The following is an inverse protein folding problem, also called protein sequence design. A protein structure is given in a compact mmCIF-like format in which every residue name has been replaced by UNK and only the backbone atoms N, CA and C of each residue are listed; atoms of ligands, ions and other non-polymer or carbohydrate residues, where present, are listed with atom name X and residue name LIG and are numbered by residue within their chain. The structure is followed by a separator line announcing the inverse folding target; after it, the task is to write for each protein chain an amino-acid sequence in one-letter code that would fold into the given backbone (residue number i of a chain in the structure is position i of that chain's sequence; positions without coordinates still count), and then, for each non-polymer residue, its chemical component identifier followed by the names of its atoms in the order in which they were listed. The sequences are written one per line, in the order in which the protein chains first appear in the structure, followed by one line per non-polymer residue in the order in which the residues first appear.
data_IF_003485519434
#
_entry.id   IF_003485519434
#
_cell.length_a   1.000
_cell.length_b   1.000
_cell.length_c   1.000
_cell.angle_alpha   90.00
_cell.angle_beta   90.00
_cell.angle_gamma   90.00
#
_symmetry.space_group_name_H-M   'P 1'
#
loop_
_entity.id
_entity.type
_entity.pdbx_description
1 polymer ?
#
# COMPACT_ATOMS: atom_id res chain seq x y z
N UNK A 1 19.86 -27.88 25.20
CA UNK A 1 21.04 -27.57 24.26
C UNK A 1 19.87 -27.80 22.80
N UNK A 2 18.87 -28.57 22.73
CA UNK A 2 17.78 -28.57 21.26
C UNK A 2 16.72 -27.28 21.51
N UNK A 3 17.24 -26.54 22.22
CA UNK A 3 15.75 -25.45 22.62
C UNK A 3 16.20 -24.14 22.27
N UNK A 4 17.66 -23.98 22.16
CA UNK A 4 18.25 -22.52 21.37
C UNK A 4 18.44 -22.69 20.14
N UNK A 5 18.77 -24.14 19.67
CA UNK A 5 18.56 -24.06 17.95
C UNK A 5 17.54 -24.21 16.99
N UNK A 6 16.51 -24.01 17.80
CA UNK A 6 15.25 -24.49 17.38
C UNK A 6 14.35 -22.99 16.95
N UNK A 7 14.94 -21.82 18.31
CA UNK A 7 14.61 -20.65 18.03
C UNK A 7 14.61 -19.82 17.34
N UNK A 8 16.18 -19.94 16.63
CA UNK A 8 16.78 -19.41 15.78
C UNK A 8 16.21 -19.77 14.39
N UNK A 9 16.01 -21.01 13.96
CA UNK A 9 15.21 -21.72 12.98
C UNK A 9 13.74 -20.71 12.84
N UNK A 10 12.89 -20.77 14.00
CA UNK A 10 11.52 -20.19 13.25
C UNK A 10 11.96 -19.03 13.34
N UNK A 11 12.88 -18.04 13.95
CA UNK A 11 13.23 -16.88 13.67
C UNK A 11 13.53 -16.05 11.97
N UNK A 12 14.26 -17.41 11.77
CA UNK A 12 14.91 -17.06 9.98
C UNK A 12 13.63 -17.71 9.38
N UNK A 13 12.86 -18.01 9.78
CA UNK A 13 11.49 -18.75 8.39
C UNK A 13 10.73 -17.51 8.48
N UNK A 14 10.39 -17.18 9.28
CA UNK A 14 9.77 -15.88 10.05
C UNK A 14 10.22 -14.40 9.00
N UNK A 15 10.93 -14.24 9.14
CA UNK A 15 12.15 -13.08 8.43
C UNK A 15 11.84 -13.62 7.03
N UNK A 16 12.08 -14.82 6.57
CA UNK A 16 11.86 -14.89 5.40
C UNK A 16 11.01 -14.72 4.39
N UNK A 17 9.64 -15.17 5.23
CA UNK A 17 8.15 -14.78 4.80
C UNK A 17 7.73 -13.34 4.94
N UNK A 18 8.41 -13.12 6.16
CA UNK A 18 7.83 -10.98 6.16
C UNK A 18 9.39 -10.48 4.82
N UNK A 19 10.20 -10.78 4.65
CA UNK A 19 11.12 -10.18 3.39
C UNK A 19 10.02 -10.69 2.36
N UNK A 20 9.84 -11.72 1.94
CA UNK A 20 8.61 -11.86 0.61
C UNK A 20 7.45 -10.96 0.65
N UNK A 21 6.97 -11.18 1.98
CA UNK A 21 5.36 -10.25 1.99
C UNK A 21 6.06 -8.34 1.71
N UNK A 22 6.81 -8.18 1.87
CA UNK A 22 7.52 -6.75 1.78
C UNK A 22 7.67 -6.32 -0.01
N UNK A 23 8.59 -7.65 -0.24
CA UNK A 23 8.48 -7.48 -1.95
C UNK A 23 7.40 -7.43 -2.42
N UNK A 24 6.38 -7.84 -1.90
CA UNK A 24 4.68 -8.17 -2.49
C UNK A 24 4.15 -6.74 -2.58
N UNK A 25 4.50 -6.04 -1.38
CA UNK A 25 3.83 -4.69 -0.96
C UNK A 25 4.05 -3.95 -2.13
N UNK A 26 5.89 -3.68 -2.08
CA UNK A 26 6.58 -2.93 -3.54
C UNK A 26 5.66 -3.21 -4.75
N UNK A 27 5.42 -4.56 -4.96
CA UNK A 27 4.75 -4.49 -6.52
C UNK A 27 3.65 -4.08 -6.36
N UNK A 28 2.71 -4.59 -5.29
CA UNK A 28 1.46 -3.92 -5.00
C UNK A 28 1.36 -2.41 -5.67
N UNK A 29 2.97 -1.72 -4.54
CA UNK A 29 2.53 -0.14 -4.57
C UNK A 29 3.18 0.39 -6.08
N UNK A 30 3.89 -0.15 -6.79
CA UNK A 30 4.49 0.17 -8.37
C UNK A 30 3.27 -0.13 -9.08
N UNK A 31 2.71 -1.33 -8.93
CA UNK A 31 1.36 -1.38 -9.84
C UNK A 31 0.28 -0.51 -9.68
N UNK A 32 -0.02 -0.30 -8.32
CA UNK A 32 -0.79 1.19 -8.10
C UNK A 32 -0.26 2.81 -8.84
N UNK A 33 1.13 2.78 -8.93
CA UNK A 33 1.29 3.57 -9.54
C UNK A 33 1.31 3.73 -11.40
N UNK A 34 1.82 2.52 -11.63
CA UNK A 34 0.86 2.31 -13.51
C UNK A 34 -0.36 2.97 -13.15
N UNK A 35 -1.26 2.11 -12.22
CA UNK A 35 -2.29 2.60 -12.89
C UNK A 35 -2.96 3.68 -12.29
N UNK A 36 -2.58 4.38 -11.35
CA UNK A 36 -2.86 6.03 -11.01
C UNK A 36 -2.26 6.66 -12.24
N UNK A 37 -0.66 6.53 -12.86
CA UNK A 37 -0.12 7.20 -14.08
C UNK A 37 -1.05 7.30 -15.11
N UNK A 38 -1.45 6.69 -15.40
CA UNK A 38 -2.90 6.08 -16.94
C UNK A 38 -3.44 6.96 -16.72
N UNK A 39 -4.17 6.98 -15.29
CA UNK A 39 -5.78 7.88 -15.03
C UNK A 39 -5.65 8.75 -14.95
N UNK A 40 -4.00 9.50 -14.14
CA UNK A 40 -3.85 11.14 -14.29
C UNK A 40 -3.41 11.37 -15.97
N UNK A 41 -2.89 10.73 -16.68
CA UNK A 41 -3.09 11.20 -18.02
C UNK A 41 -4.36 11.16 -18.86
N UNK A 42 -5.40 10.29 -18.72
CA UNK A 42 -6.58 9.89 -19.23
C UNK A 42 -7.61 11.40 -18.79
N UNK A 43 -7.46 11.30 -17.42
CA UNK A 43 -7.88 13.03 -16.92
C UNK A 43 -7.38 13.94 -17.60
N UNK A 44 -6.38 14.54 -17.88
CA UNK A 44 -5.56 15.34 -18.00
C UNK A 44 -6.39 15.50 -19.88
N UNK A 45 -6.15 14.29 -20.39
CA UNK A 45 -6.57 14.61 -21.97
C UNK A 45 -8.42 15.07 -22.13
N UNK A 46 -8.66 15.00 -21.17
CA UNK A 46 -9.72 15.53 -21.08
C UNK A 46 -10.25 16.68 -20.17
N UNK A 47 -9.30 17.41 -19.41
CA UNK A 47 -9.54 18.36 -18.75
C UNK A 47 -9.73 18.46 -17.46
N UNK A 48 -10.04 17.09 -17.44
CA UNK A 48 -10.37 16.72 -15.79
C UNK A 48 -9.25 17.30 -14.37
N UNK A 49 -9.65 17.70 -13.40
CA UNK A 49 -8.65 17.90 -12.26
C UNK A 49 -8.51 16.46 -11.96
N UNK A 50 -6.77 15.86 -11.42
CA UNK A 50 -6.39 14.87 -11.29
C UNK A 50 -7.07 14.55 -9.55
N UNK A 51 -6.66 15.82 -8.69
CA UNK A 51 -6.99 15.18 -7.33
C UNK A 51 -8.10 15.45 -6.92
N UNK A 52 -8.69 14.67 -6.42
CA UNK A 52 -10.24 14.38 -5.73
C UNK A 52 -10.55 13.82 -4.65
N UNK A 53 -10.73 14.66 -3.44
CA UNK A 53 -10.52 14.45 -2.26
C UNK A 53 -11.94 13.95 -1.88
N UNK A 54 -12.88 13.59 -2.61
CA UNK A 54 -13.98 12.54 -2.04
C UNK A 54 -14.01 11.40 -2.83
N UNK A 55 -12.94 10.78 -3.89
CA UNK A 55 -12.62 9.70 -4.05
C UNK A 55 -11.10 9.32 -3.07
N UNK A 56 -10.82 10.15 -2.63
CA UNK A 56 -9.66 9.61 -1.52
C UNK A 56 -10.39 9.38 -0.43
N UNK A 57 -11.34 9.88 0.16
CA UNK A 57 -12.11 9.88 1.47
C UNK A 57 -12.76 8.58 0.83
N UNK A 58 -13.19 8.42 -0.16
CA UNK A 58 -14.11 6.89 -0.91
C UNK A 58 -13.19 5.80 -0.72
N UNK A 59 -11.81 5.66 -1.05
CA UNK A 59 -10.88 4.68 -1.15
C UNK A 59 -10.87 4.66 0.38
N UNK A 60 -10.37 5.24 1.34
CA UNK A 60 -10.28 5.07 2.79
C UNK A 60 -11.64 4.15 3.61
N UNK A 61 -12.83 4.73 3.13
CA UNK A 61 -14.24 3.48 3.33
C UNK A 61 -14.02 2.23 2.66
N UNK A 62 -13.72 2.19 1.94
CA UNK A 62 -13.72 1.06 1.25
C UNK A 62 -12.34 -0.07 1.69
N UNK A 63 -11.45 0.52 1.89
CA UNK A 63 -10.17 -0.38 2.37
C UNK A 63 -10.62 -0.33 4.28
N UNK A 64 -11.32 0.83 4.74
CA UNK A 64 -11.61 0.15 6.09
C UNK A 64 -12.83 -1.11 5.62
N UNK A 65 -13.71 -1.29 5.16
CA UNK A 65 -14.21 -2.27 5.23
C UNK A 65 -14.05 -3.87 4.49
N UNK A 66 -12.97 -3.57 3.69
CA UNK A 66 -12.12 -5.07 2.86
C UNK A 66 -11.18 -5.43 4.05
N UNK A 67 -10.73 -4.79 5.21
CA UNK A 67 -9.52 -5.01 6.02
C UNK A 67 -10.48 -6.52 7.06
N UNK A 68 -9.66 -7.62 6.91
CA UNK A 68 -10.69 -8.67 7.78
C UNK A 68 -9.08 -9.13 8.71
N UNK A 69 -7.91 -7.99 8.39
CA UNK A 69 -7.10 -8.31 9.26
C UNK A 69 -6.58 -7.73 10.80
N UNK A 70 -5.72 -7.81 11.18
CA UNK A 70 -5.44 -6.96 12.40
C UNK A 70 -5.02 -5.69 12.31
N UNK A 71 -5.17 -5.08 11.58
CA UNK A 71 -4.59 -3.75 10.91
C UNK A 71 -5.94 -2.55 11.60
N UNK A 72 -5.49 -2.00 12.50
CA UNK A 72 -6.84 -1.15 13.09
C UNK A 72 -7.23 0.28 12.30
N UNK A 73 -8.33 0.38 11.92
CA UNK A 73 -9.07 1.88 11.16
C UNK A 73 -7.97 2.79 11.30
N UNK A 74 -7.24 3.20 12.46
CA UNK A 74 -6.91 4.47 12.55
C UNK A 74 -5.20 3.98 11.72
N UNK A 75 -4.93 3.30 11.80
CA UNK A 75 -3.37 2.71 11.11
C UNK A 75 -3.81 2.51 9.93
N UNK A 76 -5.08 1.91 9.47
CA UNK A 76 -5.14 1.70 7.52
C UNK A 76 -5.37 3.23 7.27
N UNK A 77 -6.38 4.25 7.68
CA UNK A 77 -6.02 5.20 7.30
C UNK A 77 -4.55 5.72 7.52
N UNK A 78 -4.15 5.97 8.12
CA UNK A 78 -2.79 6.63 8.70
C UNK A 78 -1.73 6.05 7.19
N UNK A 79 -1.65 4.82 7.07
CA UNK A 79 -0.84 4.27 5.65
C UNK A 79 -1.00 4.45 4.90
N UNK A 80 -2.62 4.51 4.39
CA UNK A 80 -2.84 4.70 2.84
C UNK A 80 -2.84 6.08 2.97
N UNK A 81 -3.20 7.27 3.73
CA UNK A 81 -3.00 8.75 3.06
C UNK A 81 -1.49 8.92 2.69
N UNK A 82 -0.60 8.23 3.38
CA UNK A 82 0.79 8.04 3.09
C UNK A 82 0.99 7.60 1.90
N UNK A 83 0.45 6.78 1.05
CA UNK A 83 0.77 6.06 -0.13
C UNK A 83 0.02 6.48 -0.95
N UNK A 84 -0.88 7.48 -0.56
CA UNK A 84 -1.74 8.90 -1.38
C UNK A 84 -1.01 9.63 -1.88
N UNK A 85 -0.08 10.31 -0.72
CA UNK A 85 0.94 11.38 -1.11
C UNK A 85 2.19 10.98 -1.83
N UNK A 86 2.51 9.68 -1.33
CA UNK A 86 3.40 9.27 -2.02
C UNK A 86 3.51 9.37 -3.65
N UNK A 87 2.04 8.55 -3.93
CA UNK A 87 1.37 8.65 -5.36
C UNK A 87 1.74 10.25 -6.12
N UNK A 88 0.85 11.22 -5.40
CA UNK A 88 0.90 12.20 -5.71
C UNK A 88 2.69 12.87 -5.90
N UNK A 89 3.48 12.39 -5.10
CA UNK A 89 4.98 13.12 -5.62
C UNK A 89 5.54 12.10 -6.41
N UNK A 90 5.72 11.26 -6.58
CA UNK A 90 6.13 10.26 -7.13
C UNK A 90 4.90 10.36 -9.18
N UNK A 91 4.34 10.86 -9.62
CA UNK A 91 3.66 11.16 -10.69
C UNK A 91 4.71 12.74 -10.85
N UNK A 92 4.68 13.34 -10.04
CA UNK A 92 5.03 14.84 -10.40
C UNK A 92 6.67 15.12 -10.42
N UNK A 93 7.19 14.19 -10.38
CA UNK A 93 8.45 14.13 -10.88
C UNK A 93 8.76 13.59 -12.22
#
# INVERSE_FOLDING_TARGET
MATEENTDRLIQELRAQISDNDRAIVRALNKRLELVGRLKRHKEEQGIEFVDPQQEASILRDLSRANRGPLTEESLHGLYREILDLTKRELDR
#
